data_IF_488740522161
#
_entry.id   IF_488740522161
#
_cell.length_a   1.000
_cell.length_b   1.000
_cell.length_c   1.000
_cell.angle_alpha   90.00
_cell.angle_beta   90.00
_cell.angle_gamma   90.00
#
_symmetry.space_group_name_H-M   'P 1'
#
loop_
_entity.id
_entity.type
_entity.pdbx_description
1 polymer ?
#
# COMPACT_ATOMS: atom_id res chain seq x y z
N UNK A 1 -21.78 6.37 26.02
CA UNK A 1 -21.24 7.57 24.40
C UNK A 1 -20.97 8.72 25.08
N UNK A 2 -19.75 9.21 24.45
CA UNK A 2 -19.66 10.71 24.75
C UNK A 2 -19.34 11.26 23.76
N UNK A 3 -18.93 13.01 23.49
CA UNK A 3 -19.40 14.04 22.38
C UNK A 3 -17.88 13.79 21.84
N UNK A 4 -18.26 14.52 20.45
CA UNK A 4 -17.39 14.30 19.83
C UNK A 4 -16.22 15.31 19.82
N UNK A 5 -16.76 16.33 20.86
CA UNK A 5 -15.47 17.32 21.50
C UNK A 5 -14.61 16.83 22.68
N UNK A 6 -15.51 15.70 23.14
CA UNK A 6 -14.88 14.98 24.49
C UNK A 6 -14.04 14.08 23.92
N UNK A 7 -14.03 13.79 22.88
CA UNK A 7 -13.19 12.24 22.45
C UNK A 7 -12.15 12.97 21.40
N UNK A 8 -12.38 14.50 21.33
CA UNK A 8 -11.10 14.99 20.30
C UNK A 8 -10.51 15.56 21.44
N UNK A 9 -10.35 16.12 22.87
CA UNK A 9 -9.83 16.40 23.50
C UNK A 9 -9.06 15.39 24.01
N UNK A 10 -9.47 14.32 24.64
CA UNK A 10 -8.97 13.20 25.36
C UNK A 10 -8.12 12.80 23.95
N UNK A 11 -8.61 12.81 22.47
CA UNK A 11 -7.45 12.32 21.80
C UNK A 11 -5.94 13.17 21.46
N UNK A 12 -6.09 14.56 21.67
CA UNK A 12 -4.86 15.83 21.83
C UNK A 12 -4.01 15.37 22.99
N UNK A 13 -4.97 15.02 24.33
CA UNK A 13 -4.49 14.58 25.67
C UNK A 13 -3.23 13.70 25.54
N UNK A 14 -3.87 12.53 24.51
CA UNK A 14 -2.87 10.92 24.52
C UNK A 14 -1.97 11.05 23.35
N UNK A 15 -2.46 11.61 22.43
CA UNK A 15 -1.29 12.08 20.64
C UNK A 15 -1.05 13.03 20.44
N UNK A 16 0.37 13.50 20.44
CA UNK A 16 1.07 14.29 19.74
C UNK A 16 1.13 14.44 18.44
N UNK A 17 1.24 13.26 18.05
CA UNK A 17 1.00 13.31 16.59
C UNK A 17 -0.08 12.33 15.79
N UNK A 18 -0.72 12.16 15.10
CA UNK A 18 -1.41 10.94 14.71
C UNK A 18 -1.11 9.44 14.67
N UNK A 19 -0.95 8.91 15.30
CA UNK A 19 -0.62 7.82 15.88
C UNK A 19 -1.17 6.65 14.64
N UNK A 20 -0.12 5.51 14.49
CA UNK A 20 -0.26 4.60 13.27
C UNK A 20 -1.78 4.21 13.84
N UNK A 21 -2.61 3.53 13.01
CA UNK A 21 -3.68 2.81 12.90
C UNK A 21 -3.85 1.88 11.89
N UNK A 22 -5.00 0.96 12.43
CA UNK A 22 -5.14 -0.37 11.50
C UNK A 22 -6.52 -0.68 12.24
N UNK A 23 -7.12 -1.32 11.04
CA UNK A 23 -8.39 -2.06 11.06
C UNK A 23 -8.79 -2.62 10.24
N UNK A 24 -9.27 -4.33 10.05
CA UNK A 24 -9.49 -5.38 9.25
C UNK A 24 -10.67 -5.50 9.24
N UNK A 25 -11.23 -6.19 8.00
CA UNK A 25 -12.31 -7.04 8.12
C UNK A 25 -12.08 -8.15 7.01
N UNK A 26 -12.19 -9.27 8.01
CA UNK A 26 -11.80 -10.68 7.48
C UNK A 26 -12.96 -11.81 7.11
N UNK A 27 -13.95 -11.00 7.47
CA UNK A 27 -15.53 -11.65 7.21
C UNK A 27 -16.26 -10.61 6.18
N UNK A 28 -16.91 -11.28 5.48
CA UNK A 28 -17.52 -10.56 4.13
C UNK A 28 -19.08 -10.67 4.46
N UNK A 29 -19.46 -9.19 4.75
CA UNK A 29 -21.17 -9.42 4.76
C UNK A 29 -21.84 -9.88 3.86
N UNK A 30 -21.50 -9.98 2.25
CA UNK A 30 -21.78 -10.22 1.39
C UNK A 30 -21.75 -11.88 1.14
N UNK A 31 -21.01 -12.71 1.81
CA UNK A 31 -20.49 -14.18 1.76
C UNK A 31 -19.25 -14.03 0.21
N UNK A 32 -18.73 -13.13 -0.36
CA UNK A 32 -18.33 -13.06 -1.71
C UNK A 32 -16.77 -13.73 -1.13
N UNK A 33 -16.45 -13.84 0.07
CA UNK A 33 -15.07 -14.33 0.72
C UNK A 33 -13.86 -13.07 0.42
N UNK A 34 -14.14 -11.70 0.44
CA UNK A 34 -13.40 -10.32 0.37
C UNK A 34 -13.14 -10.00 1.38
N UNK A 35 -11.45 -9.57 2.04
CA UNK A 35 -11.02 -9.06 3.31
C UNK A 35 -10.24 -8.37 2.46
N UNK A 36 -9.77 -7.39 3.25
CA UNK A 36 -9.26 -6.04 3.64
C UNK A 36 -8.71 -5.71 5.10
N UNK A 37 -7.48 -5.36 4.77
CA UNK A 37 -6.88 -4.64 5.95
C UNK A 37 -5.78 -3.08 5.52
N UNK A 38 -6.19 -2.50 6.47
CA UNK A 38 -6.26 -0.78 6.42
C UNK A 38 -4.97 -1.05 7.08
N UNK A 39 -3.75 -0.23 6.88
CA UNK A 39 -2.90 0.33 7.88
C UNK A 39 -2.79 2.08 7.32
N UNK A 40 -2.27 2.99 8.13
CA UNK A 40 -2.61 3.99 8.40
C UNK A 40 -1.43 4.39 9.29
N UNK A 41 -1.06 5.44 8.83
CA UNK A 41 0.19 6.37 9.96
C UNK A 41 0.37 7.93 9.53
N UNK A 42 0.89 8.78 9.62
CA UNK A 42 1.08 9.91 9.50
C UNK A 42 2.02 10.20 8.60
N UNK A 43 2.68 9.36 7.92
CA UNK A 43 3.65 9.45 7.22
C UNK A 43 2.47 8.54 5.72
N UNK A 44 2.05 6.96 5.74
CA UNK A 44 0.60 6.64 4.52
C UNK A 44 0.07 6.15 4.89
N UNK A 45 -0.90 5.75 4.14
CA UNK A 45 -2.08 4.88 4.09
C UNK A 45 -1.34 3.50 2.99
N UNK A 46 -1.81 2.36 3.37
CA UNK A 46 -1.58 1.12 3.06
C UNK A 46 -3.16 0.48 3.02
N UNK A 47 -3.32 -0.39 1.88
CA UNK A 47 -4.38 -1.32 1.78
C UNK A 47 -3.98 -2.49 1.31
N UNK A 48 -4.32 -3.65 2.01
CA UNK A 48 -3.97 -5.07 1.82
C UNK A 48 -5.54 -5.47 1.11
N UNK A 49 -5.94 -6.03 -0.01
CA UNK A 49 -7.37 -6.53 -0.18
C UNK A 49 -7.05 -8.37 -1.06
N UNK A 50 -8.23 -8.96 -0.52
CA UNK A 50 -8.36 -10.32 -1.19
C UNK A 50 -9.76 -9.87 -1.77
N UNK A 51 -9.85 -10.94 -3.19
CA UNK A 51 -10.87 -11.13 -3.51
C UNK A 51 -11.06 -12.67 -4.09
N UNK A 52 -11.55 -13.47 -3.39
CA UNK A 52 -11.17 -15.04 -3.41
C UNK A 52 -9.90 -15.16 -3.15
N UNK A 53 -9.59 -16.04 -4.37
CA UNK A 53 -7.62 -16.25 -4.00
C UNK A 53 -6.66 -14.92 -4.22
N UNK A 54 -7.19 -13.95 -4.76
CA UNK A 54 -6.43 -12.84 -5.49
C UNK A 54 -6.42 -11.98 -4.81
N UNK A 55 -4.72 -11.46 -4.43
CA UNK A 55 -3.86 -10.27 -3.56
C UNK A 55 -3.68 -9.47 -4.21
N UNK A 56 -3.82 -7.75 -3.48
CA UNK A 56 -3.05 -6.95 -3.84
C UNK A 56 -3.07 -5.60 -3.03
N UNK A 57 -1.76 -5.37 -3.23
CA UNK A 57 -2.09 -3.84 -2.39
C UNK A 57 -3.05 -3.21 -3.33
N UNK A 58 -4.25 -2.57 -3.31
CA UNK A 58 -4.96 -1.84 -3.94
C UNK A 58 -4.63 -0.50 -4.19
N UNK A 59 -4.39 0.24 -2.48
CA UNK A 59 -3.99 1.33 -2.25
C UNK A 59 -2.56 1.76 -1.86
N UNK A 60 -2.03 2.23 -1.95
CA UNK A 60 -0.75 2.78 -1.07
C UNK A 60 -0.66 4.61 -1.57
N UNK A 61 -0.51 5.17 -0.55
CA UNK A 61 -0.60 6.96 -0.50
C UNK A 61 0.02 7.38 0.41
N UNK A 62 1.06 8.41 0.18
CA UNK A 62 2.16 8.90 1.09
C UNK A 62 0.67 10.15 1.83
N UNK A 63 2.02 10.80 2.66
CA UNK A 63 1.47 11.71 3.53
C UNK A 63 2.50 12.84 3.13
N UNK A 64 2.33 14.18 3.31
CA UNK A 64 3.28 15.43 3.24
C UNK A 64 2.63 16.51 3.17
N UNK A 65 3.19 17.60 4.46
CA UNK A 65 2.33 18.30 5.21
C UNK A 65 2.66 19.35 4.23
N UNK A 66 4.06 19.46 3.52
CA UNK A 66 4.35 20.70 2.57
C UNK A 66 3.29 20.13 0.94
N UNK A 67 2.50 19.26 0.94
CA UNK A 67 1.54 18.86 -0.11
C UNK A 67 0.59 20.22 0.10
N UNK A 68 0.38 21.23 -0.21
CA UNK A 68 -0.45 22.10 0.21
C UNK A 68 -2.21 21.39 -0.67
N UNK A 69 -2.86 21.47 0.06
CA UNK A 69 -4.54 21.85 -0.31
C UNK A 69 -5.12 22.65 -1.44
N UNK A 70 -5.69 22.42 -2.33
CA UNK A 70 -6.28 23.53 -3.44
C UNK A 70 -7.02 24.24 -2.53
N UNK A 71 -7.38 23.83 -1.46
CA UNK A 71 -8.71 24.69 -0.35
C UNK A 71 -7.98 25.68 0.76
N UNK A 72 -6.83 25.46 0.75
CA UNK A 72 -5.95 25.77 1.96
C UNK A 72 -5.51 27.46 1.83
N UNK A 73 -5.96 28.55 0.81
CA UNK A 73 -5.75 30.02 0.78
C UNK A 73 -6.39 30.15 -0.01
N UNK A 74 -7.54 29.51 -1.20
CA UNK A 74 -8.62 30.00 -1.26
C UNK A 74 -10.13 29.01 -1.73
N UNK A 75 -11.37 29.91 -1.48
CA UNK A 75 -12.51 29.41 -1.12
C UNK A 75 -12.57 28.58 -2.67
N UNK A 76 -13.55 27.17 -2.21
CA UNK A 76 -13.74 26.24 -3.53
C UNK A 76 -14.74 26.51 -4.22
N UNK A 77 -15.05 27.05 -5.51
CA UNK A 77 -16.21 27.71 -6.70
C UNK A 77 -17.23 26.52 -6.58
N UNK A 78 -16.61 24.70 -6.69
CA UNK A 78 -17.69 23.52 -7.00
C UNK A 78 -18.59 23.40 -5.51
N UNK A 79 -19.54 22.54 -5.99
CA UNK A 79 -20.28 21.72 -5.03
C UNK A 79 -19.15 20.70 -4.54
N UNK A 80 -17.70 20.57 -5.33
CA UNK A 80 -16.72 19.02 -4.63
C UNK A 80 -15.82 19.49 -4.47
N UNK A 81 -15.31 19.23 -3.49
CA UNK A 81 -14.02 19.17 -2.79
C UNK A 81 -13.74 17.79 -3.58
N UNK A 82 -12.11 17.93 -4.04
CA UNK A 82 -11.23 16.58 -4.18
C UNK A 82 -10.02 16.88 -3.04
N UNK A 83 -9.85 15.96 -2.49
CA UNK A 83 -8.83 15.64 -1.66
C UNK A 83 -7.28 14.97 -2.03
N UNK A 84 -6.78 14.98 -2.76
CA UNK A 84 -5.68 14.08 -2.83
C UNK A 84 -4.53 13.83 -2.13
N UNK A 85 -3.81 12.77 -2.15
CA UNK A 85 -2.32 12.42 -1.56
C UNK A 85 -1.31 12.35 -2.60
N UNK A 86 -0.07 11.83 -2.26
CA UNK A 86 0.90 11.62 -3.46
C UNK A 86 0.51 10.02 -3.52
N UNK A 87 0.30 9.85 -4.52
CA UNK A 87 -0.12 8.00 -4.88
C UNK A 87 0.82 7.66 -5.36
N UNK A 88 1.52 5.74 -4.65
CA UNK A 88 2.14 4.64 -4.84
C UNK A 88 1.56 3.93 -5.89
N UNK A 89 0.36 3.66 -5.34
CA UNK A 89 -0.46 2.89 -5.53
C UNK A 89 -1.94 3.45 -5.40
N UNK A 90 -2.61 3.82 -6.41
CA UNK A 90 -3.97 4.35 -6.75
C UNK A 90 -4.78 2.92 -7.80
N UNK A 91 -5.12 2.08 -6.75
CA UNK A 91 -6.53 0.87 -7.04
C UNK A 91 -7.77 1.75 -8.06
N UNK A 92 -8.04 2.85 -7.22
CA UNK A 92 -9.04 3.41 -7.92
C UNK A 92 -8.93 4.45 -9.34
N UNK A 93 -8.13 5.14 -9.03
CA UNK A 93 -7.91 5.73 -10.51
C UNK A 93 -7.40 4.98 -11.48
N UNK A 94 -5.92 3.79 -11.06
CA UNK A 94 -5.61 3.39 -12.31
C UNK A 94 -6.39 2.66 -12.63
N UNK A 95 -7.23 1.86 -12.19
CA UNK A 95 -8.41 0.65 -12.88
C UNK A 95 -9.09 0.73 -14.13
N UNK A 96 -9.35 0.25 -14.56
CA UNK A 96 -10.64 0.22 -15.27
C UNK A 96 -11.89 -1.24 -14.92
N UNK A 97 -13.16 -1.42 -15.44
CA UNK A 97 -13.90 -2.02 -15.37
C UNK A 97 -13.41 -3.44 -15.16
N UNK A 98 -12.30 -3.79 -15.71
CA UNK A 98 -11.75 -5.41 -16.64
C UNK A 98 -10.09 -5.09 -16.41
N UNK A 99 -9.60 -4.21 -15.96
CA UNK A 99 -8.31 -4.12 -15.42
C UNK A 99 -8.05 -3.52 -14.35
N UNK A 100 -8.01 -4.29 -12.91
CA UNK A 100 -7.89 -3.79 -11.66
C UNK A 100 -6.03 -3.60 -11.69
N UNK A 101 -6.12 -2.23 -11.18
CA UNK A 101 -4.61 -1.41 -10.64
C UNK A 101 -4.27 -2.10 -9.36
N UNK A 102 -2.70 -2.54 -9.07
CA UNK A 102 -2.29 -2.66 -7.85
C UNK A 102 -1.06 -3.64 -7.68
N UNK A 103 -0.40 -3.10 -6.85
CA UNK A 103 0.35 -4.08 -6.51
C UNK A 103 0.76 -5.04 -5.65
N UNK A 104 1.19 -6.56 -6.52
CA UNK A 104 0.88 -7.45 -6.86
C UNK A 104 2.23 -8.61 -6.24
N UNK A 105 2.07 -9.57 -5.67
CA UNK A 105 3.47 -10.31 -5.58
C UNK A 105 3.27 -11.45 -6.89
N UNK A 106 3.85 -11.56 -7.50
CA UNK A 106 3.97 -12.65 -8.85
C UNK A 106 5.17 -13.19 -8.54
N UNK A 107 5.01 -14.53 -9.49
CA UNK A 107 6.21 -15.25 -9.67
C UNK A 107 7.09 -14.96 -10.51
N UNK A 108 8.61 -15.31 -10.72
CA UNK A 108 9.64 -15.02 -11.51
C UNK A 108 8.92 -14.68 -13.07
N UNK A 109 8.06 -15.09 -13.64
CA UNK A 109 7.85 -14.63 -14.56
C UNK A 109 6.42 -13.71 -15.05
N UNK A 110 6.22 -13.36 -13.69
CA UNK A 110 5.03 -11.93 -13.82
C UNK A 110 3.61 -12.64 -13.25
N UNK A 111 3.45 -13.89 -13.57
CA UNK A 111 2.20 -14.47 -13.13
C UNK A 111 1.69 -13.96 -11.54
N UNK A 112 0.58 -13.86 -11.31
CA UNK A 112 -0.12 -13.80 -10.24
C UNK A 112 -0.28 -15.28 -9.73
N UNK A 113 0.01 -15.33 -8.06
CA UNK A 113 -0.07 -16.11 -7.32
C UNK A 113 -1.68 -16.77 -6.75
N UNK A 114 -2.24 -17.46 -6.73
CA UNK A 114 -2.95 -17.51 -5.45
C UNK A 114 -2.96 -17.94 -3.92
N UNK A 115 -3.53 -17.28 -3.46
CA UNK A 115 -3.44 -16.89 -2.04
C UNK A 115 -4.29 -17.56 -1.05
N UNK A 116 -4.65 -18.25 0.10
CA UNK A 116 -5.15 -18.32 1.09
C UNK A 116 -5.80 -16.94 1.86
N UNK A 117 -6.34 -17.48 3.45
CA UNK A 117 -6.61 -16.64 4.17
C UNK A 117 -5.81 -15.82 4.65
N UNK A 118 -5.77 -14.34 5.39
CA UNK A 118 -4.66 -14.05 6.04
C UNK A 118 -4.85 -14.05 7.62
N UNK A 119 -3.87 -14.06 8.74
CA UNK A 119 -3.76 -13.79 9.97
C UNK A 119 -3.28 -12.38 9.95
N UNK A 120 -4.23 -11.30 11.10
CA UNK A 120 -3.66 -10.27 11.19
C UNK A 120 -3.80 -9.97 12.92
N UNK A 121 -2.38 -9.46 13.16
CA UNK A 121 -1.48 -9.82 14.47
C UNK A 121 -1.05 -7.95 14.97
N UNK A 122 -1.47 -7.70 15.87
CA UNK A 122 -0.73 -6.65 16.55
C UNK A 122 0.73 -7.03 16.92
N UNK A 123 1.78 -6.82 17.07
CA UNK A 123 3.28 -6.95 17.30
C UNK A 123 3.96 -6.53 18.44
N UNK A 124 3.40 -5.28 18.59
CA UNK A 124 3.45 -3.80 19.47
C UNK A 124 2.55 -2.44 19.25
N UNK A 125 2.55 -1.95 20.22
CA UNK A 125 1.69 -0.34 20.44
C UNK A 125 1.23 0.19 18.87
N UNK A 126 2.26 -0.25 17.72
CA UNK A 126 2.20 1.06 16.62
C UNK A 126 2.76 -0.35 15.19
N UNK A 127 2.80 -1.41 15.39
CA UNK A 127 2.97 -2.46 14.93
C UNK A 127 2.44 -3.50 13.68
N UNK A 128 1.61 -3.68 13.06
CA UNK A 128 0.68 -4.20 12.33
C UNK A 128 1.43 -5.69 11.33
N UNK A 129 1.12 -6.88 11.85
CA UNK A 129 2.09 -7.70 11.13
C UNK A 129 0.42 -8.76 10.06
N UNK A 130 0.93 -9.18 9.14
CA UNK A 130 -0.36 -9.77 7.87
C UNK A 130 0.12 -10.90 7.58
N UNK A 131 0.18 -12.44 7.80
CA UNK A 131 0.51 -13.26 7.23
C UNK A 131 -0.32 -14.41 6.68
N UNK A 132 -0.16 -14.10 5.54
CA UNK A 132 -1.03 -15.64 4.40
C UNK A 132 -0.26 -16.40 3.28
N UNK A 133 -0.78 -17.36 3.40
CA UNK A 133 0.01 -18.66 2.72
C UNK A 133 -0.24 -18.63 1.01
N UNK A 134 0.17 -19.02 -0.03
CA UNK A 134 -0.09 -19.91 -1.20
C UNK A 134 -0.71 -20.83 -0.91
N UNK A 135 -1.97 -21.04 -2.20
CA UNK A 135 -2.04 -22.49 -2.15
C UNK A 135 -0.87 -23.41 -2.62
N UNK A 136 -0.19 -22.76 -3.19
CA UNK A 136 1.07 -23.68 -3.05
C UNK A 136 2.57 -24.08 -1.98
N UNK A 137 1.82 -23.39 -1.20
CA UNK A 137 2.64 -23.58 0.68
C UNK A 137 3.38 -22.46 1.01
N UNK A 138 3.57 -21.28 0.29
CA UNK A 138 4.53 -20.24 0.45
C UNK A 138 3.59 -19.70 1.64
N UNK A 139 4.78 -19.01 2.17
CA UNK A 139 3.66 -18.05 3.65
C UNK A 139 4.92 -16.70 3.61
N UNK A 140 3.47 -15.65 3.55
CA UNK A 140 4.30 -14.35 3.43
C UNK A 140 3.85 -13.57 4.34
N UNK A 141 4.56 -12.77 4.72
CA UNK A 141 5.09 -11.66 5.68
C UNK A 141 4.89 -10.51 5.98
N UNK A 142 4.12 -9.65 5.98
CA UNK A 142 3.96 -8.22 5.94
C UNK A 142 3.54 -7.84 7.23
N UNK A 143 4.87 -7.04 7.40
CA UNK A 143 4.85 -5.86 8.42
C UNK A 143 5.10 -4.48 8.51
N UNK A 144 3.92 -3.75 8.82
CA UNK A 144 3.49 -2.39 8.77
C UNK A 144 4.09 -1.75 10.25
N UNK A 145 5.00 -0.61 9.98
CA UNK A 145 5.55 0.20 10.61
C UNK A 145 5.14 1.53 10.36
N UNK A 146 5.57 2.86 11.31
CA UNK A 146 5.11 4.20 10.89
C UNK A 146 5.57 4.69 9.72
N UNK A 147 6.57 4.47 9.42
CA UNK A 147 7.34 4.98 8.95
C UNK A 147 7.73 3.87 7.20
N UNK A 148 7.08 2.63 7.50
CA UNK A 148 7.58 1.70 6.30
C UNK A 148 6.57 0.39 6.43
N UNK A 149 7.12 -0.25 5.51
CA UNK A 149 6.56 -1.48 5.25
C UNK A 149 7.48 -2.23 4.55
N UNK A 150 7.57 -3.90 5.43
CA UNK A 150 8.30 -4.86 5.28
C UNK A 150 7.63 -6.10 4.47
N UNK A 151 8.11 -6.65 3.57
CA UNK A 151 7.54 -7.81 2.67
C UNK A 151 8.30 -8.94 2.84
N UNK A 152 8.09 -10.10 3.58
CA UNK A 152 9.14 -11.44 3.12
C UNK A 152 8.46 -12.32 3.09
N UNK A 153 9.13 -13.74 2.02
CA UNK A 153 8.56 -14.91 2.05
C UNK A 153 9.26 -15.82 3.46
N UNK A 154 8.62 -16.07 4.28
CA UNK A 154 9.35 -16.51 5.89
C UNK A 154 8.93 -18.32 5.54
N UNK A 155 7.91 -18.78 5.06
CA UNK A 155 8.23 -20.23 4.36
C UNK A 155 8.07 -20.67 3.36
N UNK A 156 8.89 -21.76 2.41
CA UNK A 156 8.93 -22.12 1.04
C UNK A 156 9.79 -22.83 0.67
N UNK A 157 9.86 -23.07 -0.83
CA UNK A 157 10.80 -23.55 -1.26
C UNK A 157 12.29 -22.78 -1.20
N UNK A 158 13.39 -22.89 -0.90
CA UNK A 158 14.00 -21.78 -0.59
C UNK A 158 14.67 -21.11 -2.44
N UNK A 159 14.71 -21.61 -3.24
CA UNK A 159 15.00 -21.34 -4.70
C UNK A 159 13.41 -20.04 -4.94
N UNK A 160 12.54 -20.28 -4.65
CA UNK A 160 11.10 -19.59 -5.04
C UNK A 160 11.16 -18.23 -5.51
N UNK A 161 11.54 -17.45 -6.70
CA UNK A 161 11.68 -16.33 -7.43
C UNK A 161 10.38 -15.54 -7.19
N UNK A 162 10.11 -14.44 -6.47
CA UNK A 162 8.99 -13.63 -6.20
C UNK A 162 9.39 -12.43 -6.19
N UNK A 163 8.41 -11.53 -6.79
CA UNK A 163 8.53 -10.08 -7.41
C UNK A 163 6.95 -9.49 -6.59
N UNK A 164 7.65 -8.14 -6.21
CA UNK A 164 6.12 -7.26 -6.41
C UNK A 164 5.79 -6.72 -7.73
N UNK A 165 4.99 -6.60 -8.10
CA UNK A 165 4.64 -5.85 -9.53
C UNK A 165 3.70 -4.79 -9.60
N UNK A 166 3.83 -3.75 -10.14
CA UNK A 166 2.35 -2.82 -10.37
C UNK A 166 2.36 -2.86 -11.71
N UNK A 167 1.46 -3.66 -11.56
CA UNK A 167 0.02 -3.22 -12.55
C UNK A 167 -0.80 -2.35 -12.79
N UNK A 168 -0.81 -1.68 -13.98
CA UNK A 168 -2.41 -0.91 -13.91
C UNK A 168 -2.84 -0.63 -15.50
N UNK A 169 -3.82 -0.14 -15.09
CA UNK A 169 -5.19 -0.50 -16.53
C UNK A 169 -4.53 0.45 -17.67
N UNK A 170 -4.87 0.10 -18.99
CA UNK A 170 -4.00 0.60 -20.20
C UNK A 170 -3.88 1.94 -20.62
N UNK A 171 -2.96 2.77 -20.98
CA UNK A 171 -3.22 4.32 -20.64
C UNK A 171 -3.77 4.98 -19.91
N UNK A 172 -3.58 4.80 -19.02
CA UNK A 172 -3.49 5.31 -17.62
C UNK A 172 -2.02 6.63 -16.87
N UNK A 173 -2.41 7.69 -16.84
CA UNK A 173 -1.10 8.94 -16.28
C UNK A 173 -0.78 8.02 -14.84
N UNK A 174 0.19 7.72 -14.86
CA UNK A 174 0.92 7.30 -13.69
C UNK A 174 2.11 8.75 -13.18
N UNK A 175 2.21 8.89 -11.90
CA UNK A 175 2.88 9.92 -11.75
C UNK A 175 4.44 9.45 -11.31
N UNK A 176 4.97 8.63 -12.42
CA UNK A 176 6.35 8.25 -11.99
C UNK A 176 7.19 8.47 -13.04
N UNK A 177 8.53 9.22 -13.23
CA UNK A 177 9.13 10.25 -13.76
C UNK A 177 10.91 8.93 -14.01
N UNK A 178 11.10 8.82 -12.99
CA UNK A 178 12.37 8.08 -13.07
C UNK A 178 12.47 7.16 -12.27
N UNK A 179 12.99 5.69 -13.06
CA UNK A 179 13.27 4.78 -11.67
C UNK A 179 14.29 4.42 -11.87
N UNK A 180 14.87 4.17 -10.51
CA UNK A 180 16.13 3.50 -10.25
C UNK A 180 16.29 2.55 -9.78
N UNK A 181 17.89 1.60 -9.61
CA UNK A 181 17.64 0.19 -8.49
C UNK A 181 16.66 0.47 -7.13
N UNK A 182 17.35 1.23 -6.41
CA UNK A 182 16.60 1.74 -4.67
C UNK A 182 15.30 2.83 -4.91
N UNK A 183 14.87 3.88 -5.95
CA UNK A 183 14.10 4.61 -5.66
C UNK A 183 13.20 5.24 -7.46
N UNK A 184 12.09 5.28 -6.61
CA UNK A 184 11.24 5.89 -7.66
C UNK A 184 10.88 7.29 -7.54
N UNK A 185 11.29 8.49 -8.58
CA UNK A 185 10.76 9.60 -8.53
C UNK A 185 9.90 9.77 -8.93
N UNK A 186 8.91 10.72 -8.52
CA UNK A 186 7.53 11.04 -8.93
C UNK A 186 6.97 12.11 -8.73
N UNK A 187 6.34 12.78 -9.51
CA UNK A 187 5.45 13.77 -9.69
C UNK A 187 3.89 14.16 -9.85
N UNK A 188 3.25 14.68 -8.84
CA UNK A 188 2.00 14.50 -9.04
C UNK A 188 1.34 15.98 -8.44
N UNK A 189 0.55 16.72 -9.08
CA UNK A 189 -0.40 17.89 -8.85
C UNK A 189 0.55 19.05 -8.68
N UNK A 190 1.74 19.39 -9.56
CA UNK A 190 3.03 20.13 -9.16
C UNK A 190 3.41 19.96 -7.99
N UNK A 191 3.69 18.62 -7.24
CA UNK A 191 4.91 18.20 -6.16
C UNK A 191 5.57 17.09 -6.55
N UNK A 192 6.81 17.23 -6.18
CA UNK A 192 7.75 16.37 -6.26
C UNK A 192 7.65 15.50 -4.86
N UNK A 193 7.65 14.14 -5.25
CA UNK A 193 8.68 13.16 -4.39
C UNK A 193 8.69 11.92 -4.67
N UNK A 194 9.62 11.01 -3.48
CA UNK A 194 10.42 10.04 -4.02
C UNK A 194 9.85 8.58 -3.23
N UNK A 195 9.94 7.59 -3.54
CA UNK A 195 9.70 6.35 -2.86
C UNK A 195 11.16 5.63 -2.80
N UNK A 196 11.46 4.99 -1.43
CA UNK A 196 12.87 4.48 -1.68
C UNK A 196 12.25 3.42 -1.02
N UNK A 197 13.05 1.93 -2.31
CA UNK A 197 13.28 0.77 -1.51
C UNK A 197 14.35 0.39 -1.16
N UNK A 198 14.46 0.18 0.51
CA UNK A 198 15.76 0.58 1.36
C UNK A 198 15.96 -0.93 0.96
N UNK A 199 15.44 -2.29 0.38
CA UNK A 199 16.05 -3.78 0.37
C UNK A 199 15.36 -4.18 -0.51
N UNK A 200 15.85 -4.51 -1.72
CA UNK A 200 14.83 -5.00 -3.24
C UNK A 200 15.68 -4.22 -4.13
N UNK A 201 15.59 -4.61 -5.27
CA UNK A 201 15.74 -3.75 -6.91
C UNK A 201 14.55 -3.50 -7.54
N UNK A 202 14.10 -2.47 -7.34
CA UNK A 202 13.17 -1.92 -8.31
C UNK A 202 13.74 -1.43 -10.27
N UNK A 203 12.77 -2.15 -10.67
CA UNK A 203 13.43 -2.12 -12.66
C UNK A 203 11.99 -2.00 -12.78
N UNK A 204 11.89 -1.50 -14.30
CA UNK A 204 11.05 -1.80 -15.25
C UNK A 204 10.87 -2.85 -16.08
N UNK A 205 9.35 -3.62 -16.18
CA UNK A 205 9.28 -4.70 -17.39
C UNK A 205 7.90 -4.39 -18.11
N UNK A 206 7.84 -4.84 -19.49
CA UNK A 206 7.06 -4.69 -20.09
C UNK A 206 5.46 -5.13 -19.47
N UNK A 207 4.87 -3.89 -19.62
CA UNK A 207 3.64 -4.36 -19.50
C UNK A 207 2.61 -3.90 -17.52
N UNK A 208 4.23 -3.44 -17.02
CA UNK A 208 3.77 -2.80 -15.71
C UNK A 208 4.57 -1.66 -15.24
N UNK A 209 3.75 -0.98 -14.66
CA UNK A 209 4.81 0.53 -14.07
C UNK A 209 6.10 0.31 -13.65
N UNK A 210 6.24 -0.57 -12.70
CA UNK A 210 7.66 -1.13 -12.00
C UNK A 210 7.59 -2.62 -11.72
N UNK A 211 8.33 -3.19 -11.37
CA UNK A 211 8.62 -4.60 -10.61
C UNK A 211 9.57 -4.16 -9.59
N UNK A 212 9.45 -4.66 -8.42
CA UNK A 212 10.70 -4.59 -7.02
C UNK A 212 10.99 -6.28 -6.77
N UNK A 213 12.34 -6.17 -7.00
CA UNK A 213 12.90 -7.71 -6.99
C UNK A 213 13.22 -8.16 -5.50
N UNK A 214 12.82 -8.95 -4.49
CA UNK A 214 13.48 -8.95 -3.10
C UNK A 214 15.17 -9.11 -3.26
N UNK A 215 15.48 -8.82 -2.27
CA UNK A 215 17.31 -9.38 -2.26
C UNK A 215 16.94 -9.94 -0.87
N UNK A 216 17.57 -11.57 -0.95
CA UNK A 216 17.46 -12.29 0.55
C UNK A 216 15.83 -12.31 0.91
N UNK A 217 14.89 -12.74 0.34
CA UNK A 217 13.75 -13.30 0.12
C UNK A 217 12.65 -11.97 1.03
N UNK A 218 13.64 -10.62 0.98
CA UNK A 218 12.78 -9.29 1.20
C UNK A 218 12.95 -8.40 0.79
N UNK A 219 11.27 -7.45 1.16
CA UNK A 219 11.53 -5.88 0.47
C UNK A 219 11.00 -5.29 1.30
N UNK A 220 11.70 -3.99 1.38
CA UNK A 220 11.55 -2.66 2.19
C UNK A 220 10.76 -1.70 2.08
N UNK A 221 10.30 -1.12 1.58
CA UNK A 221 9.72 0.19 1.05
C UNK A 221 10.00 1.26 2.48
N UNK A 222 10.31 2.23 2.32
CA UNK A 222 10.62 3.61 3.18
C UNK A 222 9.51 4.22 2.58
N UNK A 223 8.45 5.01 3.56
CA UNK A 223 7.82 5.65 3.00
C UNK A 223 7.72 7.15 3.96
N UNK A 224 9.30 7.21 4.44
CA UNK A 224 9.40 8.69 5.14
C UNK A 224 10.48 9.30 4.17
N UNK A 225 10.06 10.60 4.24
CA UNK A 225 11.07 11.27 3.42
C UNK A 225 12.46 11.04 3.03
#
# INVERSE_FOLDING_TARGET
VETLEASGRWFKEHFSVTPPTAFSVLSDVRNEGNKTVWFNSRYYRANLLWKGKSFRFRDIHLFDENFESDYLTKAGTSSQCVYTTLPVVDGFLWSTQSELAGLRIVDKNGNDLEFGEPTVNRLSENVLHVEFSTTSGQTFSIIFYEDRFEVACTKGKKDMAWAFELKTASGKELPFREINENKIKAFFNGFEYTITCKKGKVGKVQGSAFRIVPIGNKIVMSLRK
#
